data_IF_820511256470
#
_entry.id   IF_820511256470
#
_cell.length_a   1.000
_cell.length_b   1.000
_cell.length_c   1.000
_cell.angle_alpha   90.00
_cell.angle_beta   90.00
_cell.angle_gamma   90.00
#
_symmetry.space_group_name_H-M   'P 1'
#
loop_
_entity.id
_entity.type
_entity.pdbx_description
1 polymer ?
#
# COMPACT_ATOMS: atom_id res chain seq x y z
N UNK A 1 15.48 2.87 24.54
CA UNK A 1 14.66 1.65 24.60
C UNK A 1 15.53 0.58 23.47
N UNK A 2 15.11 -0.77 24.08
CA UNK A 2 16.26 -1.30 23.09
C UNK A 2 15.06 -1.89 22.55
N UNK A 3 14.76 -2.90 21.24
CA UNK A 3 14.03 -3.84 20.56
C UNK A 3 14.48 -5.33 21.32
N UNK A 4 13.17 -5.19 21.99
CA UNK A 4 13.03 -7.07 22.35
C UNK A 4 12.99 -8.01 21.63
N UNK A 5 12.39 -7.59 20.41
CA UNK A 5 12.54 -8.59 19.33
C UNK A 5 13.82 -8.87 19.11
N UNK A 6 14.96 -7.90 18.98
CA UNK A 6 15.85 -8.07 18.31
C UNK A 6 17.03 -9.42 18.85
N UNK A 7 16.53 -8.85 20.42
CA UNK A 7 17.57 -9.60 21.72
C UNK A 7 16.77 -11.63 21.49
N UNK A 8 15.65 -11.09 21.24
CA UNK A 8 15.04 -12.61 20.92
C UNK A 8 15.79 -13.59 19.45
N UNK A 9 15.81 -12.42 18.49
CA UNK A 9 16.23 -13.00 17.67
C UNK A 9 17.89 -13.14 17.39
N UNK A 10 19.05 -12.27 18.14
CA UNK A 10 20.22 -12.53 18.39
C UNK A 10 20.64 -13.97 18.18
N UNK A 11 21.57 -13.97 17.40
CA UNK A 11 22.07 -15.15 16.64
C UNK A 11 21.18 -16.26 16.06
N UNK A 12 19.91 -15.73 15.77
CA UNK A 12 19.03 -16.91 14.85
C UNK A 12 18.80 -16.05 13.55
N UNK A 13 19.32 -14.82 13.31
CA UNK A 13 18.85 -14.72 11.96
C UNK A 13 17.13 -14.55 11.31
N UNK A 14 15.98 -15.09 12.27
CA UNK A 14 15.06 -15.41 12.13
C UNK A 14 14.22 -14.33 12.02
N UNK A 15 14.20 -13.11 11.31
CA UNK A 15 13.56 -12.47 10.98
C UNK A 15 12.31 -12.36 10.12
N UNK A 16 10.91 -12.45 10.45
CA UNK A 16 9.84 -12.82 9.87
C UNK A 16 9.21 -10.95 9.62
N UNK A 17 8.68 -10.68 8.28
CA UNK A 17 7.72 -9.58 8.11
C UNK A 17 6.89 -9.85 8.90
N UNK A 18 6.15 -8.69 9.52
CA UNK A 18 4.68 -8.90 10.00
C UNK A 18 3.35 -8.89 8.75
N UNK A 19 2.91 -10.15 8.34
CA UNK A 19 2.26 -10.13 7.41
C UNK A 19 0.55 -10.28 7.71
N UNK A 20 -0.66 -9.72 7.13
CA UNK A 20 -1.59 -9.57 7.01
C UNK A 20 -2.41 -10.16 6.17
N UNK A 21 -3.73 -10.93 6.54
CA UNK A 21 -4.86 -11.14 5.47
C UNK A 21 -5.90 -9.81 5.52
N UNK A 22 -5.99 -8.97 4.46
CA UNK A 22 -7.30 -7.98 4.48
C UNK A 22 -8.34 -8.55 3.28
N UNK A 23 -9.68 -8.92 3.85
CA UNK A 23 -10.86 -9.09 2.75
C UNK A 23 -11.93 -8.50 3.38
N UNK A 24 -12.00 -7.29 3.68
CA UNK A 24 -12.80 -6.71 3.93
C UNK A 24 -12.09 -5.01 4.21
N UNK A 25 -13.18 -4.02 3.86
CA UNK A 25 -12.30 -3.01 4.48
C UNK A 25 -12.03 -2.13 5.83
N UNK A 26 -11.02 -1.57 5.68
CA UNK A 26 -10.51 -1.02 7.37
C UNK A 26 -9.80 0.02 7.76
N UNK A 27 -9.59 0.55 8.41
CA UNK A 27 -8.99 1.60 8.64
C UNK A 27 -7.53 1.49 9.00
N UNK A 28 -6.38 1.63 8.57
CA UNK A 28 -5.06 1.44 8.83
C UNK A 28 -4.50 2.74 10.28
N UNK A 29 -3.46 2.44 11.36
CA UNK A 29 -3.66 3.26 11.78
C UNK A 29 -1.68 3.42 11.77
N UNK A 30 -0.84 4.27 12.22
CA UNK A 30 0.13 4.80 12.66
C UNK A 30 1.27 3.28 13.29
N UNK A 31 0.73 2.75 13.88
CA UNK A 31 0.99 1.20 14.80
C UNK A 31 0.87 0.04 13.89
N UNK A 32 0.30 0.76 12.74
CA UNK A 32 0.63 -0.63 11.53
C UNK A 32 1.40 -0.58 10.58
N UNK A 33 2.15 0.63 10.73
CA UNK A 33 3.63 0.47 9.79
C UNK A 33 4.29 -0.80 9.72
N UNK A 34 4.88 -0.62 9.07
CA UNK A 34 6.16 -1.68 8.75
C UNK A 34 5.27 -2.94 8.28
N UNK A 35 4.22 -3.40 8.52
CA UNK A 35 3.37 -4.59 7.89
C UNK A 35 3.22 -4.59 6.33
N UNK A 36 3.39 -6.12 5.73
CA UNK A 36 2.20 -6.25 4.34
C UNK A 36 1.55 -7.24 4.74
N UNK A 37 0.61 -6.44 3.93
CA UNK A 37 -0.59 -6.84 3.53
C UNK A 37 -1.10 -7.61 2.18
N UNK A 38 -1.87 -8.87 2.55
CA UNK A 38 -1.72 -9.70 1.62
C UNK A 38 -3.58 -9.47 1.38
N UNK A 39 -4.15 -8.77 0.16
CA UNK A 39 -5.02 -8.47 -0.04
C UNK A 39 -6.35 -9.35 -0.72
N UNK A 40 -7.15 -9.13 -0.44
CA UNK A 40 -8.15 -9.76 -1.52
C UNK A 40 -9.67 -9.53 -1.64
N UNK A 41 -10.54 -9.13 -2.65
CA UNK A 41 -11.86 -8.80 -2.41
C UNK A 41 -12.91 -9.55 -3.40
N UNK A 42 -12.48 -10.95 -2.66
CA UNK A 42 -13.33 -11.72 -3.94
C UNK A 42 -15.19 -11.58 -3.18
N UNK A 43 -15.49 -11.21 -2.40
CA UNK A 43 -16.83 -11.01 -2.02
C UNK A 43 -16.85 -9.85 -2.53
N UNK A 44 -16.26 -8.67 -2.14
CA UNK A 44 -16.74 -7.34 -2.37
C UNK A 44 -15.17 -6.28 -2.42
N UNK A 45 -15.84 -5.26 -3.01
CA UNK A 45 -14.88 -4.14 -3.44
C UNK A 45 -14.16 -3.81 -1.64
N UNK A 46 -13.17 -3.91 -1.42
CA UNK A 46 -12.42 -3.25 -0.60
C UNK A 46 -11.61 -1.78 -0.34
N UNK A 47 -11.93 -1.20 0.39
CA UNK A 47 -11.19 -0.01 0.89
C UNK A 47 -10.33 -0.29 2.16
N UNK A 48 -8.80 0.31 1.96
CA UNK A 48 -8.06 0.21 3.30
C UNK A 48 -7.40 1.81 3.08
N UNK A 49 -8.08 2.67 3.84
CA UNK A 49 -8.03 3.93 4.19
C UNK A 49 -6.80 3.93 5.46
N UNK A 50 -6.10 4.77 4.99
CA UNK A 50 -4.49 5.07 5.54
C UNK A 50 -4.85 6.60 6.76
N UNK A 51 -4.01 6.49 7.62
CA UNK A 51 -4.06 7.46 8.68
C UNK A 51 -3.86 8.64 7.95
N UNK A 52 -4.66 9.53 8.59
CA UNK A 52 -4.35 10.81 8.09
C UNK A 52 -3.60 11.65 8.46
N UNK A 53 -3.16 12.85 7.50
CA UNK A 53 -1.90 13.43 7.94
C UNK A 53 -1.60 14.52 9.11
N UNK A 54 -0.85 13.61 9.77
CA UNK A 54 -0.87 14.38 11.11
C UNK A 54 1.19 14.29 11.01
N UNK A 55 1.41 15.68 12.01
CA UNK A 55 3.02 15.38 12.49
C UNK A 55 3.34 14.16 13.14
N UNK A 56 4.52 13.69 12.78
CA UNK A 56 5.21 12.65 13.05
C UNK A 56 4.86 11.20 12.44
N UNK A 57 4.50 11.35 11.16
CA UNK A 57 4.09 10.04 10.34
C UNK A 57 4.87 9.86 9.45
N UNK A 58 5.94 10.80 9.29
CA UNK A 58 6.86 10.26 8.28
C UNK A 58 8.06 8.99 8.87
N UNK A 59 7.92 8.52 7.61
CA UNK A 59 8.26 7.40 7.98
C UNK A 59 7.46 6.05 8.12
N UNK A 60 6.22 6.25 8.69
CA UNK A 60 5.16 5.79 8.27
C UNK A 60 4.90 4.44 7.05
N UNK A 61 5.33 3.67 6.45
CA UNK A 61 4.93 2.87 5.21
C UNK A 61 4.21 1.62 5.38
N UNK A 62 3.60 1.09 4.55
CA UNK A 62 2.97 -0.07 4.29
C UNK A 62 3.53 -0.73 2.84
N UNK A 63 3.44 -1.93 2.37
CA UNK A 63 2.81 -2.65 1.49
C UNK A 63 1.77 -3.66 1.36
N UNK A 64 1.06 -3.51 0.00
CA UNK A 64 -0.16 -3.57 -0.05
C UNK A 64 0.11 -4.94 -1.53
N UNK A 65 -0.19 -6.37 -1.33
CA UNK A 65 0.25 -7.15 -2.62
C UNK A 65 -1.51 -8.09 -2.87
N UNK A 66 -1.74 -8.04 -4.02
CA UNK A 66 -2.97 -8.93 -4.49
C UNK A 66 -2.76 -10.22 -4.47
N UNK A 67 -3.61 -10.83 -3.64
CA UNK A 67 -3.59 -12.23 -2.93
C UNK A 67 -4.41 -13.25 -4.36
N UNK A 68 -4.98 -12.55 -4.07
CA UNK A 68 -6.08 -13.57 -5.28
C UNK A 68 -5.43 -13.22 -7.12
N UNK A 69 -5.74 -14.84 -7.70
CA UNK A 69 -5.21 -14.86 -8.60
C UNK A 69 -5.77 -13.64 -9.60
N UNK A 70 -7.00 -13.04 -9.58
CA UNK A 70 -7.35 -11.87 -9.95
C UNK A 70 -8.70 -11.64 -9.46
N UNK A 71 -8.56 -10.36 -8.66
CA UNK A 71 -9.44 -9.60 -8.23
C UNK A 71 -10.46 -9.87 -8.60
N UNK A 72 -11.94 -10.06 -8.08
CA UNK A 72 -13.20 -9.88 -8.29
C UNK A 72 -13.68 -8.67 -8.39
N UNK A 73 -13.78 -7.72 -7.50
CA UNK A 73 -13.72 -6.27 -7.33
C UNK A 73 -12.24 -5.59 -6.86
N UNK A 74 -12.80 -4.22 -7.34
CA UNK A 74 -11.02 -3.28 -6.85
C UNK A 74 -11.29 -3.36 -5.31
N UNK A 75 -9.43 -3.31 -5.12
CA UNK A 75 -8.98 -2.80 -3.65
C UNK A 75 -8.18 -1.15 -4.13
N UNK A 76 -9.18 -0.13 -3.16
CA UNK A 76 -8.71 1.22 -3.15
C UNK A 76 -7.74 1.10 -2.02
N UNK A 77 -6.98 1.83 -1.82
CA UNK A 77 -6.28 2.44 -1.12
C UNK A 77 -6.23 3.65 -1.10
N UNK A 78 -7.10 4.53 0.14
CA UNK A 78 -7.59 5.57 0.27
C UNK A 78 -6.28 6.07 0.80
N UNK A 79 -5.81 7.77 0.71
CA UNK A 79 -4.81 8.49 1.25
C UNK A 79 -5.12 8.89 2.25
N UNK A 80 -6.59 9.24 2.81
CA UNK A 80 -7.29 10.14 3.72
C UNK A 80 -7.17 11.07 2.98
N UNK A 81 -6.95 12.30 4.06
CA UNK A 81 -6.86 13.49 3.56
C UNK A 81 -5.13 14.08 3.60
N UNK A 82 -4.39 13.04 3.35
CA UNK A 82 -2.84 13.16 3.05
C UNK A 82 -2.96 13.21 0.93
N UNK A 83 -3.15 14.11 0.99
CA UNK A 83 -2.75 14.11 -0.80
C UNK A 83 -1.40 13.30 -1.01
N UNK A 84 -1.69 11.95 -1.66
CA UNK A 84 0.22 11.65 -2.18
C UNK A 84 0.28 12.31 -3.43
N UNK A 85 1.49 12.50 -3.72
CA UNK A 85 2.28 12.94 -4.93
C UNK A 85 2.99 11.35 -5.46
N UNK A 86 2.39 11.12 -6.81
CA UNK A 86 3.07 9.70 -7.26
C UNK A 86 4.37 10.20 -8.05
N UNK A 87 5.57 9.54 -8.15
CA UNK A 87 6.69 10.27 -8.85
C UNK A 87 7.02 9.21 -9.62
N UNK A 88 6.21 8.42 -10.01
CA UNK A 88 6.47 7.02 -11.14
C UNK A 88 5.23 7.07 -11.97
N UNK A 89 6.14 6.44 -13.35
CA UNK A 89 5.33 6.28 -14.06
C UNK A 89 3.26 5.14 -13.64
N UNK A 90 2.55 5.20 -14.04
CA UNK A 90 1.60 4.27 -14.24
C UNK A 90 1.86 3.02 -14.51
N UNK A 91 1.21 1.43 -13.88
CA UNK A 91 1.73 0.48 -14.69
C UNK A 91 1.44 0.24 -15.75
N UNK A 92 0.76 1.19 -16.50
CA UNK A 92 1.06 0.88 -18.14
C UNK A 92 1.94 1.60 -18.81
N UNK A 93 2.58 2.11 -18.29
CA UNK A 93 3.83 3.25 -18.76
C UNK A 93 3.05 4.48 -19.30
N UNK A 94 1.58 4.82 -19.44
CA UNK A 94 1.09 6.28 -19.63
C UNK A 94 1.08 7.11 -18.42
N UNK A 95 1.95 8.17 -19.38
CA UNK A 95 2.17 9.45 -18.53
C UNK A 95 0.31 10.47 -17.87
N UNK A 96 -0.35 9.78 -18.44
CA UNK A 96 -1.24 10.16 -18.41
C UNK A 96 -2.23 10.35 -16.95
N UNK A 97 -2.08 9.20 -16.46
CA UNK A 97 -2.47 8.59 -15.04
C UNK A 97 -1.94 9.04 -13.65
N UNK A 98 -1.01 9.27 -13.58
CA UNK A 98 -0.26 9.62 -12.91
C UNK A 98 1.38 10.39 -12.99
N UNK A 99 0.75 11.48 -13.38
CA UNK A 99 1.37 12.76 -13.61
C UNK A 99 2.55 13.26 -12.02
N UNK A 100 3.43 13.43 -12.22
CA UNK A 100 4.74 13.61 -11.04
C UNK A 100 3.84 14.86 -10.19
N UNK A 101 3.57 15.16 -9.40
CA UNK A 101 2.75 16.23 -8.83
C UNK A 101 1.51 16.05 -8.60
N UNK A 102 0.97 15.61 -9.44
CA UNK A 102 -0.58 15.57 -9.18
C UNK A 102 -0.88 14.83 -7.91
N UNK A 103 -1.80 15.74 -6.81
CA UNK A 103 -2.49 15.28 -6.22
C UNK A 103 -3.39 13.97 -6.19
N UNK A 104 -3.39 12.89 -5.38
CA UNK A 104 -4.42 11.92 -5.89
C UNK A 104 -4.87 11.05 -4.25
N UNK A 105 -6.17 10.90 -4.66
CA UNK A 105 -6.95 10.69 -3.57
C UNK A 105 -6.83 9.19 -3.13
N UNK A 106 -6.94 7.86 -4.16
CA UNK A 106 -6.54 6.67 -4.08
C UNK A 106 -5.71 6.33 -4.85
N UNK A 107 -4.72 4.96 -4.70
CA UNK A 107 -4.58 4.05 -5.56
C UNK A 107 -5.39 2.70 -5.30
N UNK A 108 -5.86 1.99 -6.52
CA UNK A 108 -6.54 1.15 -7.04
C UNK A 108 -6.04 0.20 -7.47
N UNK A 109 -6.08 -0.98 -7.11
CA UNK A 109 -5.23 -2.37 -7.86
C UNK A 109 -7.57 -2.67 -8.49
N UNK A 110 -6.77 -2.98 -9.67
CA UNK A 110 -8.74 -3.29 -9.93
C UNK A 110 -9.01 -4.86 -10.51
N UNK A 111 -9.58 -5.04 -10.59
CA UNK A 111 -9.91 -6.21 -11.81
C UNK A 111 -9.29 -6.59 -12.79
N UNK A 112 -8.37 -6.03 -12.96
CA UNK A 112 -7.34 -6.60 -13.87
C UNK A 112 -6.23 -6.96 -13.27
N UNK A 113 -5.28 -6.52 -12.38
CA UNK A 113 -4.49 -6.47 -11.13
C UNK A 113 -4.42 -8.78 -11.05
N UNK A 114 -3.15 -8.92 -10.78
CA UNK A 114 -2.86 -10.48 -10.56
C UNK A 114 -1.83 -10.45 -9.28
N UNK A 115 -1.92 -11.82 -8.79
CA UNK A 115 -1.80 -12.23 -7.70
C UNK A 115 -0.23 -11.64 -7.86
N UNK A 116 -0.22 -11.31 -6.70
CA UNK A 116 1.86 -10.67 -6.54
C UNK A 116 2.33 -9.27 -6.79
N UNK A 117 1.00 -8.78 -7.79
CA UNK A 117 1.30 -7.21 -8.37
C UNK A 117 0.91 -6.71 -6.39
N UNK A 118 2.07 -5.41 -6.44
CA UNK A 118 1.82 -5.02 -5.07
C UNK A 118 2.24 -3.68 -5.05
N UNK A 119 1.97 -2.70 -4.36
CA UNK A 119 2.36 -1.20 -4.13
C UNK A 119 2.75 -1.56 -2.40
N UNK A 120 3.79 -0.70 -2.96
CA UNK A 120 4.60 0.36 -1.87
C UNK A 120 4.24 1.64 -1.59
N UNK A 121 4.51 2.06 -0.44
CA UNK A 121 3.82 3.64 -0.21
C UNK A 121 4.86 4.48 1.15
N UNK A 122 5.06 5.80 1.41
CA UNK A 122 5.56 5.80 2.50
C UNK A 122 4.99 7.24 2.67
N UNK A 123 4.77 7.65 3.99
CA UNK A 123 4.40 9.24 4.67
C UNK A 123 5.91 9.75 4.76
N UNK A 124 5.46 10.84 4.13
CA UNK A 124 7.19 11.75 4.33
C UNK A 124 6.43 13.48 3.58
N UNK A 125 6.79 14.15 5.00
CA UNK A 125 6.77 15.70 4.53
C UNK A 125 5.34 16.27 4.05
N UNK A 126 4.60 15.55 4.95
CA UNK A 126 3.00 15.91 5.11
C UNK A 126 1.83 14.80 3.97
N UNK A 127 3.14 14.24 2.95
CA UNK A 127 2.06 13.65 1.78
C UNK A 127 2.45 12.13 2.27
N UNK A 128 1.83 11.23 1.00
CA UNK A 128 1.76 9.75 1.06
C UNK A 128 3.05 9.94 -0.63
N UNK A 129 3.56 9.06 -0.39
CA UNK A 129 4.77 8.65 -1.58
C UNK A 129 4.97 7.62 -1.52
N UNK A 130 4.71 7.11 -3.28
CA UNK A 130 4.74 5.70 -3.94
C UNK A 130 5.84 5.52 -4.39
N UNK A 131 6.60 4.44 -3.46
CA UNK A 131 8.21 4.05 -3.28
C UNK A 131 8.64 3.15 -4.24
N UNK A 132 7.60 1.87 -4.70
CA UNK A 132 7.59 0.78 -5.68
C UNK A 132 6.06 0.12 -5.94
N UNK A 133 6.26 -0.12 -6.99
CA UNK A 133 4.80 -0.89 -7.39
C UNK A 133 5.35 -2.03 -8.45
N UNK A 134 4.56 -3.10 -8.51
CA UNK A 134 4.53 -3.68 -9.45
C UNK A 134 3.51 -4.17 -10.19
N UNK A 135 3.02 -4.22 -11.55
CA UNK A 135 1.43 -4.84 -11.83
C UNK A 135 2.14 -5.25 -13.40
N UNK A 136 1.18 -6.26 -13.50
CA UNK A 136 1.75 -7.71 -14.90
C UNK A 136 0.33 -6.79 -15.84
N UNK A 137 -0.76 -6.35 -15.39
CA UNK A 137 -1.66 -6.35 -16.90
C UNK A 137 -2.62 -4.81 -16.67
N UNK A 138 -1.17 -3.88 -15.82
CA UNK A 138 -1.71 -2.68 -15.71
C UNK A 138 -3.06 -2.23 -14.60
N UNK A 139 -2.85 -2.93 -14.00
CA UNK A 139 -4.11 -3.36 -13.13
C UNK A 139 -4.08 -2.29 -11.72
N UNK A 140 -2.79 -1.33 -11.87
CA UNK A 140 -2.91 -0.57 -10.72
C UNK A 140 -2.61 1.19 -11.26
N UNK A 141 -3.78 2.21 -10.94
CA UNK A 141 -4.13 2.89 -11.09
C UNK A 141 -4.27 3.76 -10.23
N UNK A 142 -4.55 5.19 -10.63
CA UNK A 142 -4.97 6.25 -9.47
C UNK A 142 -6.30 7.16 -10.08
N UNK A 143 -6.59 7.88 -8.96
CA UNK A 143 -7.76 8.83 -8.92
C UNK A 143 -8.05 9.96 -7.80
#
# INVERSE_FOLDING_TARGET
>A
MRSSYLEVNSGQGNYRKHVEHITASVTLTNNDSGKVYMCSSADAAVSITLPTTSTGLDGVHYKFIVWEETPSNDITIALGSAIGSIVSKDATGDEGASTQGTQISNIILDTTAQRGDFVEIMFWGGEYVWTAFSSINAGIHTS
#
